data_IF_420369065005
#
_entry.id   IF_420369065005
#
_cell.length_a   1.000
_cell.length_b   1.000
_cell.length_c   1.000
_cell.angle_alpha   90.00
_cell.angle_beta   90.00
_cell.angle_gamma   90.00
#
_symmetry.space_group_name_H-M   'P 1'
#
loop_
_entity.id
_entity.type
_entity.pdbx_description
1 polymer ?
#
# COMPACT_ATOMS: atom_id res chain seq x y z
N UNK A 1 10.36 -5.93 -42.14
CA UNK A 1 9.52 -5.11 -43.51
C UNK A 1 8.44 -4.82 -43.76
N UNK A 2 7.66 -3.73 -42.75
CA UNK A 2 6.72 -3.39 -42.74
C UNK A 2 5.48 -3.36 -44.09
N UNK A 3 6.33 -2.81 -45.22
CA UNK A 3 5.60 -3.15 -46.29
C UNK A 3 5.63 -4.17 -47.13
N UNK A 4 6.15 -6.04 -46.92
CA UNK A 4 6.06 -6.51 -47.03
C UNK A 4 4.84 -7.29 -46.25
N UNK A 5 4.68 -7.25 -45.22
CA UNK A 5 3.20 -7.30 -43.89
C UNK A 5 2.26 -6.47 -44.34
N UNK A 6 2.31 -5.26 -44.74
CA UNK A 6 1.08 -4.29 -45.52
C UNK A 6 0.55 -5.32 -46.28
N UNK A 7 1.81 -5.57 -47.78
CA UNK A 7 1.16 -6.14 -49.03
C UNK A 7 0.10 -7.76 -48.11
N UNK A 8 0.87 -8.36 -46.95
CA UNK A 8 0.13 -9.51 -46.79
C UNK A 8 -0.93 -9.39 -45.74
N UNK A 9 -0.77 -8.01 -44.84
CA UNK A 9 -2.47 -7.80 -44.38
C UNK A 9 -3.09 -7.67 -45.40
N UNK A 10 -2.73 -6.76 -46.54
CA UNK A 10 -4.07 -6.29 -47.36
C UNK A 10 -4.15 -7.45 -48.59
N UNK A 11 -4.03 -8.86 -48.38
CA UNK A 11 -4.31 -9.87 -48.75
C UNK A 11 -4.09 -11.13 -48.07
N UNK A 12 -4.71 -10.73 -47.28
CA UNK A 12 -5.43 -12.17 -46.11
C UNK A 12 -3.90 -12.32 -45.65
N UNK A 13 -3.03 -13.03 -46.04
CA UNK A 13 -1.34 -13.58 -45.87
C UNK A 13 -0.45 -13.29 -44.58
N UNK A 14 -1.47 -12.66 -43.04
CA UNK A 14 -0.78 -12.49 -42.38
C UNK A 14 0.00 -13.42 -41.46
N UNK A 15 -0.43 -14.76 -42.29
CA UNK A 15 -0.55 -16.41 -41.39
C UNK A 15 1.13 -16.96 -41.58
N UNK A 16 1.05 -15.98 -43.22
CA UNK A 16 3.13 -16.54 -43.40
C UNK A 16 3.79 -15.74 -42.98
N UNK A 17 3.51 -15.09 -42.00
CA UNK A 17 4.39 -14.60 -41.10
C UNK A 17 4.47 -14.84 -39.84
N UNK A 18 3.62 -15.77 -39.15
CA UNK A 18 3.41 -16.78 -38.07
C UNK A 18 4.99 -17.45 -38.34
N UNK A 19 4.99 -17.56 -36.42
CA UNK A 19 6.33 -18.93 -36.73
C UNK A 19 6.00 -20.31 -37.40
N UNK A 20 5.06 -20.96 -37.09
CA UNK A 20 4.62 -22.06 -37.80
C UNK A 20 4.72 -22.27 -39.37
N UNK A 21 4.78 -21.08 -40.18
CA UNK A 21 4.85 -20.67 -41.46
C UNK A 21 6.44 -20.06 -41.89
N UNK A 22 7.31 -19.91 -40.80
CA UNK A 22 8.33 -19.27 -40.62
C UNK A 22 9.16 -21.30 -40.74
N UNK A 23 8.99 -21.81 -39.71
CA UNK A 23 9.32 -23.00 -39.94
C UNK A 23 8.92 -24.06 -40.85
N UNK A 24 7.81 -24.11 -41.31
CA UNK A 24 7.30 -24.69 -42.27
C UNK A 24 8.24 -24.28 -44.19
N UNK A 25 8.77 -22.80 -44.15
CA UNK A 25 9.43 -22.96 -44.86
C UNK A 25 10.85 -23.71 -44.90
N UNK A 26 11.33 -23.95 -43.88
CA UNK A 26 12.78 -24.50 -44.24
C UNK A 26 12.22 -26.38 -44.24
N UNK A 27 11.08 -26.71 -44.35
CA UNK A 27 10.90 -28.43 -44.57
C UNK A 27 10.27 -27.95 -46.21
N UNK A 28 10.48 -26.98 -46.87
CA UNK A 28 9.95 -27.55 -48.19
C UNK A 28 10.62 -28.85 -48.92
N UNK A 29 10.17 -29.35 -49.66
CA UNK A 29 10.85 -30.77 -50.25
C UNK A 29 10.53 -30.10 -51.80
N UNK A 30 12.02 -29.78 -52.39
CA UNK A 30 12.26 -29.81 -54.11
C UNK A 30 11.55 -30.02 -54.53
N UNK A 31 10.44 -31.68 -54.24
CA UNK A 31 9.60 -32.41 -55.04
C UNK A 31 8.31 -32.10 -55.07
N UNK A 32 7.92 -31.63 -53.82
CA UNK A 32 6.69 -31.00 -53.44
C UNK A 32 5.95 -30.13 -54.63
N UNK A 33 5.33 -30.41 -56.03
CA UNK A 33 4.71 -29.28 -56.76
C UNK A 33 3.22 -29.30 -56.65
N UNK A 34 2.74 -30.02 -56.56
CA UNK A 34 1.12 -29.72 -56.35
C UNK A 34 0.72 -29.09 -54.80
N UNK A 35 -0.48 -28.34 -54.62
CA UNK A 35 -0.75 -28.02 -52.88
C UNK A 35 -1.25 -29.49 -52.10
N UNK A 36 -1.40 -29.95 -53.14
CA UNK A 36 -1.86 -31.31 -51.75
C UNK A 36 -0.80 -31.99 -51.52
N UNK A 37 0.40 -32.15 -52.20
CA UNK A 37 1.51 -32.93 -52.00
C UNK A 37 2.62 -31.82 -51.02
N UNK A 38 1.89 -30.93 -51.00
CA UNK A 38 2.98 -29.77 -49.82
C UNK A 38 1.97 -29.77 -48.42
N UNK A 39 0.50 -30.22 -48.74
CA UNK A 39 -0.39 -30.52 -47.29
C UNK A 39 0.20 -31.69 -46.95
N UNK A 40 0.27 -32.67 -47.49
CA UNK A 40 0.39 -33.92 -46.92
C UNK A 40 2.05 -33.95 -46.02
N UNK A 41 3.07 -33.45 -46.60
CA UNK A 41 4.42 -33.01 -46.29
C UNK A 41 4.65 -32.19 -45.04
N UNK A 42 3.38 -31.07 -45.10
CA UNK A 42 3.56 -30.77 -43.88
C UNK A 42 2.97 -31.29 -43.16
N UNK A 43 1.85 -32.33 -42.68
CA UNK A 43 0.93 -33.02 -41.93
C UNK A 43 1.38 -33.94 -41.29
N UNK A 44 2.85 -34.49 -42.46
CA UNK A 44 3.53 -35.57 -42.25
C UNK A 44 4.72 -35.09 -41.17
N UNK A 45 5.17 -34.12 -41.86
CA UNK A 45 6.89 -33.79 -41.27
C UNK A 45 6.76 -32.70 -40.09
N UNK A 46 5.69 -31.46 -40.74
CA UNK A 46 6.38 -30.32 -40.04
C UNK A 46 5.29 -30.13 -38.42
N UNK A 47 3.81 -30.66 -38.57
CA UNK A 47 2.90 -30.50 -37.54
C UNK A 47 3.55 -31.10 -36.56
N UNK A 48 4.09 -31.97 -36.54
CA UNK A 48 4.22 -33.26 -34.87
C UNK A 48 5.82 -32.46 -34.67
N UNK A 49 6.55 -31.55 -35.40
CA UNK A 49 7.68 -30.54 -35.17
C UNK A 49 6.40 -29.46 -34.18
N UNK A 50 5.75 -29.05 -35.10
CA UNK A 50 5.57 -27.71 -34.39
C UNK A 50 4.87 -27.74 -33.03
N UNK A 51 4.09 -29.42 -32.91
CA UNK A 51 3.31 -30.03 -31.87
C UNK A 51 4.19 -29.93 -30.33
N UNK A 52 5.11 -30.60 -30.75
CA UNK A 52 6.83 -30.77 -30.05
C UNK A 52 7.31 -29.84 -29.23
N UNK A 53 7.27 -28.54 -30.12
CA UNK A 53 8.38 -27.26 -29.69
C UNK A 53 6.67 -26.14 -29.25
N UNK A 54 5.53 -26.74 -29.26
CA UNK A 54 4.48 -26.15 -28.45
C UNK A 54 4.37 -26.36 -27.16
N UNK A 55 4.75 -27.83 -26.85
CA UNK A 55 4.62 -28.32 -25.79
C UNK A 55 6.03 -28.66 -24.83
N UNK A 56 6.94 -28.42 -25.64
CA UNK A 56 8.42 -27.47 -25.03
C UNK A 56 8.32 -25.80 -24.27
N UNK A 57 6.95 -25.51 -24.66
CA UNK A 57 7.23 -24.27 -24.49
C UNK A 57 8.09 -22.77 -24.90
N UNK A 58 8.71 -23.87 -26.52
CA UNK A 58 9.12 -22.80 -26.86
C UNK A 58 8.69 -21.73 -28.17
N UNK A 59 7.46 -22.43 -28.66
CA UNK A 59 7.07 -21.80 -29.26
C UNK A 59 5.03 -21.53 -28.59
N UNK A 60 4.71 -20.59 -28.69
CA UNK A 60 3.20 -20.34 -28.25
C UNK A 60 1.98 -20.25 -29.42
N UNK A 61 1.43 -21.27 -28.97
CA UNK A 61 0.10 -21.08 -29.70
C UNK A 61 -1.10 -20.79 -28.91
N UNK A 62 -1.79 -19.28 -29.91
CA UNK A 62 -2.73 -18.68 -29.29
C UNK A 62 -4.03 -18.62 -30.08
N UNK A 63 -4.89 -18.97 -29.11
CA UNK A 63 -6.19 -19.16 -30.04
C UNK A 63 -7.22 -17.73 -29.77
N UNK A 64 -8.05 -17.37 -30.67
CA UNK A 64 -9.31 -16.47 -30.14
C UNK A 64 -10.16 -17.59 -30.63
N UNK A 65 -11.16 -18.22 -29.71
CA UNK A 65 -11.92 -18.86 -29.85
C UNK A 65 -13.47 -18.32 -30.62
N UNK A 66 -13.58 -16.91 -30.17
CA UNK A 66 -14.69 -15.94 -30.49
C UNK A 66 -14.60 -15.75 -32.15
N UNK A 67 -13.34 -15.73 -33.03
CA UNK A 67 -13.52 -15.33 -34.26
C UNK A 67 -12.75 -16.61 -35.07
N UNK A 68 -12.21 -17.42 -34.08
CA UNK A 68 -11.99 -19.44 -34.84
C UNK A 68 -10.84 -18.66 -35.60
N UNK A 69 -10.11 -17.98 -34.74
CA UNK A 69 -8.19 -17.63 -34.99
C UNK A 69 -7.65 -18.36 -34.50
N UNK A 70 -6.34 -18.49 -35.01
CA UNK A 70 -5.51 -18.80 -34.15
C UNK A 70 -3.50 -18.52 -35.00
N UNK A 71 -2.89 -18.55 -34.07
CA UNK A 71 -1.49 -17.83 -34.42
C UNK A 71 -0.09 -18.41 -33.19
N UNK A 72 0.75 -18.50 -34.13
CA UNK A 72 2.10 -19.54 -33.65
C UNK A 72 2.94 -18.30 -33.82
N UNK A 73 3.35 -18.24 -32.41
CA UNK A 73 4.41 -16.95 -31.85
C UNK A 73 5.50 -18.00 -31.37
N UNK A 74 7.00 -16.87 -31.51
CA UNK A 74 7.82 -17.50 -30.68
C UNK A 74 7.64 -16.82 -29.32
N UNK A 75 7.67 -17.57 -28.58
CA UNK A 75 7.79 -17.39 -26.31
C UNK A 75 9.16 -16.30 -26.23
N UNK A 76 9.85 -15.87 -26.81
CA UNK A 76 10.83 -15.11 -25.70
C UNK A 76 10.62 -13.50 -25.88
N UNK A 77 10.69 -12.48 -25.13
CA UNK A 77 9.85 -11.29 -24.29
C UNK A 77 10.75 -10.35 -25.99
N UNK A 78 12.11 -10.43 -26.06
CA UNK A 78 12.58 -9.82 -27.76
C UNK A 78 11.14 -10.11 -28.89
N UNK A 79 11.59 -11.13 -29.22
CA UNK A 79 10.28 -11.67 -30.17
C UNK A 79 9.02 -11.16 -30.08
N UNK A 80 8.35 -11.20 -29.13
CA UNK A 80 7.12 -10.88 -29.35
C UNK A 80 6.78 -9.39 -28.83
N UNK A 81 7.44 -8.82 -28.39
CA UNK A 81 8.09 -7.13 -28.98
C UNK A 81 8.02 -6.45 -30.21
N UNK A 82 8.95 -7.49 -30.68
CA UNK A 82 9.20 -7.20 -32.27
C UNK A 82 7.84 -7.31 -32.91
N UNK A 83 6.80 -8.30 -32.97
CA UNK A 83 5.83 -8.80 -32.99
C UNK A 83 4.46 -7.80 -32.83
N UNK A 84 4.24 -7.18 -31.77
CA UNK A 84 3.92 -6.36 -30.97
C UNK A 84 3.76 -4.50 -31.74
N UNK A 85 5.44 -4.36 -32.20
CA UNK A 85 5.38 -2.86 -33.03
C UNK A 85 4.97 -3.15 -34.25
N UNK A 86 5.40 -4.86 -35.16
CA UNK A 86 4.97 -5.06 -36.17
C UNK A 86 3.55 -4.92 -36.60
N UNK A 87 2.86 -5.53 -35.62
CA UNK A 87 1.39 -5.21 -35.26
C UNK A 87 0.31 -3.90 -35.32
N UNK A 88 0.73 -3.67 -34.22
CA UNK A 88 0.63 -2.20 -34.05
C UNK A 88 0.84 -0.90 -35.36
N UNK A 89 2.29 -1.08 -35.54
CA UNK A 89 1.80 -0.50 -37.31
C UNK A 89 1.23 -0.83 -38.04
N UNK A 90 1.11 -1.98 -38.37
CA UNK A 90 -0.07 -2.78 -39.36
C UNK A 90 -1.35 -2.03 -38.86
N UNK A 91 -1.46 -1.67 -37.54
CA UNK A 91 -3.43 -1.40 -37.34
C UNK A 91 -3.09 0.02 -37.29
N UNK A 92 -2.26 0.92 -37.58
CA UNK A 92 -1.79 2.02 -37.33
C UNK A 92 -2.39 2.72 -39.16
N UNK A 93 -2.07 1.70 -39.70
CA UNK A 93 -2.23 1.74 -41.31
C UNK A 93 -3.72 1.29 -41.79
N UNK A 94 -3.95 0.18 -41.48
CA UNK A 94 -5.17 -0.57 -41.07
C UNK A 94 -6.69 -0.13 -41.02
N UNK A 95 -6.33 0.11 -39.32
CA UNK A 95 -7.59 0.67 -38.79
C UNK A 95 -7.58 2.70 -38.67
N UNK A 96 -8.50 2.98 -39.29
CA UNK A 96 -8.74 4.40 -38.90
C UNK A 96 -8.71 5.04 -37.15
N UNK A 97 -7.82 5.78 -36.77
CA UNK A 97 -8.19 6.37 -35.29
C UNK A 97 -6.69 5.19 -34.80
N UNK A 98 -6.64 4.28 -35.02
CA UNK A 98 -5.44 3.21 -34.10
C UNK A 98 -4.75 4.76 -34.13
N UNK A 99 -3.86 4.58 -32.59
CA UNK A 99 -2.81 5.19 -32.42
C UNK A 99 -1.45 4.35 -32.11
N UNK A 100 0.06 4.44 -32.37
CA UNK A 100 0.66 3.89 -32.06
C UNK A 100 2.23 4.73 -31.39
N UNK A 101 2.07 5.16 -30.24
CA UNK A 101 3.48 6.36 -29.59
C UNK A 101 4.70 5.84 -30.70
N UNK A 102 5.86 6.29 -30.74
CA UNK A 102 7.14 6.04 -30.75
C UNK A 102 7.63 5.00 -30.01
N UNK A 103 7.29 4.98 -28.64
CA UNK A 103 7.50 3.55 -27.59
C UNK A 103 6.26 3.42 -27.46
N UNK A 104 6.56 1.34 -27.67
CA UNK A 104 5.65 0.72 -27.33
C UNK A 104 4.66 1.30 -25.79
N UNK A 105 3.67 1.50 -25.86
CA UNK A 105 2.90 1.66 -24.64
C UNK A 105 2.12 0.59 -24.69
N UNK A 106 1.99 -0.53 -23.87
CA UNK A 106 1.18 -1.48 -23.75
C UNK A 106 -0.03 -1.30 -23.40
N UNK A 107 -0.05 -0.40 -22.48
CA UNK A 107 -1.87 -0.41 -22.07
C UNK A 107 -2.58 0.33 -22.73
N UNK A 108 -2.23 1.53 -23.49
CA UNK A 108 -2.65 2.18 -24.83
C UNK A 108 -2.81 1.39 -25.80
N UNK A 109 -2.31 0.22 -26.22
CA UNK A 109 -2.29 -0.77 -27.44
C UNK A 109 -3.46 -1.61 -26.57
N UNK A 110 -3.77 -1.61 -25.56
CA UNK A 110 -4.26 -2.90 -24.91
C UNK A 110 -6.04 -2.11 -25.12
N UNK A 111 -5.90 -0.75 -24.82
CA UNK A 111 -7.07 -0.52 -24.56
C UNK A 111 -7.95 0.01 -25.98
N UNK A 112 -6.88 -0.04 -27.04
CA UNK A 112 -7.44 0.34 -28.35
C UNK A 112 -7.80 -0.91 -28.88
N UNK A 113 -6.72 -2.35 -28.49
CA UNK A 113 -7.26 -3.26 -29.16
C UNK A 113 -8.67 -3.89 -28.34
N UNK A 114 -9.11 -3.71 -27.36
CA UNK A 114 -10.18 -4.15 -26.88
C UNK A 114 -11.85 -3.39 -27.37
N UNK A 115 -10.89 -2.18 -27.95
CA UNK A 115 -12.43 -1.40 -28.42
C UNK A 115 -12.34 -1.57 -29.97
N UNK A 116 -11.34 -1.83 -30.65
CA UNK A 116 -11.26 -2.02 -32.00
C UNK A 116 -11.85 -3.39 -32.14
N UNK A 117 -12.18 -4.32 -31.36
CA UNK A 117 -11.91 -5.70 -31.45
C UNK A 117 -13.67 -5.74 -31.04
N UNK A 118 -14.30 -4.83 -30.60
CA UNK A 118 -15.97 -4.90 -30.78
C UNK A 118 -16.74 -4.43 -32.13
N UNK A 119 -15.47 -3.42 -32.62
CA UNK A 119 -16.44 -2.55 -33.82
C UNK A 119 -16.92 -3.67 -35.37
N UNK A 120 -17.42 -3.42 -35.96
CA UNK A 120 -18.14 -3.94 -37.51
C UNK A 120 -16.20 -3.87 -38.30
N UNK A 121 -15.21 -4.53 -38.03
CA UNK A 121 -14.53 -4.02 -39.18
C UNK A 121 -14.09 -5.39 -40.33
N UNK A 122 -13.54 -5.34 -41.28
CA UNK A 122 -13.11 -6.51 -42.35
C UNK A 122 -12.68 -7.91 -41.60
N UNK A 123 -13.22 -8.65 -42.09
CA UNK A 123 -12.37 -9.86 -41.70
C UNK A 123 -10.94 -9.78 -41.50
N UNK A 124 -9.79 -9.45 -42.39
CA UNK A 124 -8.31 -9.15 -42.20
C UNK A 124 -8.17 -8.19 -40.93
N UNK A 125 -8.82 -7.31 -40.80
CA UNK A 125 -8.66 -6.07 -39.79
C UNK A 125 -8.52 -6.69 -38.51
N UNK A 126 -9.98 -7.65 -38.19
CA UNK A 126 -10.49 -8.38 -36.92
C UNK A 126 -9.32 -9.40 -36.43
N UNK A 127 -9.04 -10.22 -37.69
CA UNK A 127 -7.55 -11.01 -37.71
C UNK A 127 -6.58 -10.34 -37.05
N UNK A 128 -5.79 -9.11 -37.75
CA UNK A 128 -5.15 -8.24 -36.69
C UNK A 128 -5.45 -7.79 -35.65
N UNK A 129 -6.69 -7.23 -34.92
CA UNK A 129 -7.30 -7.23 -34.24
C UNK A 129 -6.74 -8.25 -32.75
N UNK A 130 -7.33 -9.45 -33.63
CA UNK A 130 -7.30 -10.56 -32.48
C UNK A 130 -5.96 -11.42 -32.25
N UNK A 131 -5.10 -10.95 -33.64
CA UNK A 131 -3.38 -11.17 -33.27
C UNK A 131 -2.93 -10.53 -32.37
N UNK A 132 -2.95 -9.01 -32.14
CA UNK A 132 -2.11 -7.72 -31.34
C UNK A 132 -3.08 -8.16 -29.96
N UNK A 133 -4.51 -8.35 -29.36
CA UNK A 133 -4.69 -8.62 -28.46
C UNK A 133 -4.37 -10.14 -27.87
N UNK A 134 -3.96 -11.23 -28.57
CA UNK A 134 -3.40 -12.57 -28.06
C UNK A 134 -2.05 -11.94 -27.67
N UNK A 135 -0.83 -11.63 -28.01
CA UNK A 135 0.02 -10.98 -28.45
C UNK A 135 0.28 -10.19 -27.22
N UNK A 136 -0.68 -9.27 -27.08
CA UNK A 136 -0.47 -8.72 -26.17
C UNK A 136 -0.51 -8.83 -24.53
N UNK A 137 -1.75 -10.04 -24.23
CA UNK A 137 -2.05 -10.33 -23.63
C UNK A 137 -0.98 -11.49 -22.69
N UNK A 138 0.11 -12.37 -23.33
CA UNK A 138 1.11 -12.99 -22.99
C UNK A 138 2.16 -12.13 -22.90
N UNK A 139 2.52 -11.02 -23.71
CA UNK A 139 3.58 -10.01 -23.26
C UNK A 139 3.59 -9.38 -21.88
N UNK A 140 2.49 -9.24 -21.54
CA UNK A 140 1.85 -8.81 -20.16
C UNK A 140 2.15 -9.50 -18.87
N UNK A 141 2.14 -10.85 -19.65
CA UNK A 141 2.11 -12.17 -18.27
C UNK A 141 3.62 -12.46 -18.32
N UNK A 142 4.28 -12.61 -19.70
CA UNK A 142 5.74 -12.27 -19.18
C UNK A 142 6.33 -11.35 -18.66
N UNK A 143 5.91 -10.20 -19.02
CA UNK A 143 6.64 -8.85 -18.02
C UNK A 143 6.75 -8.96 -16.89
N UNK A 144 5.60 -9.49 -16.40
CA UNK A 144 4.89 -9.87 -14.94
C UNK A 144 5.67 -10.75 -14.14
N UNK A 145 5.59 -11.89 -14.86
CA UNK A 145 6.55 -13.10 -14.30
C UNK A 145 7.84 -12.50 -14.06
N UNK A 146 8.86 -11.74 -15.04
CA UNK A 146 10.15 -10.90 -15.50
C UNK A 146 10.16 -10.32 -14.21
N UNK A 147 9.17 -9.65 -14.04
CA UNK A 147 9.07 -8.38 -12.90
C UNK A 147 9.17 -8.98 -11.59
N UNK A 148 8.23 -10.43 -11.45
CA UNK A 148 7.81 -11.05 -10.32
C UNK A 148 8.93 -11.58 -9.66
N UNK A 149 9.93 -12.26 -10.37
CA UNK A 149 11.51 -13.21 -10.52
C UNK A 149 12.59 -12.09 -10.24
N UNK A 150 12.46 -11.33 -10.70
CA UNK A 150 13.61 -10.45 -10.68
C UNK A 150 13.39 -9.45 -9.12
N UNK A 151 12.24 -9.02 -8.83
CA UNK A 151 11.86 -8.45 -7.49
C UNK A 151 12.17 -9.77 -5.97
N UNK A 152 12.18 -10.84 -6.45
CA UNK A 152 11.90 -11.83 -5.73
C UNK A 152 13.80 -12.33 -5.51
N UNK A 153 14.30 -12.10 -6.41
CA UNK A 153 15.75 -12.00 -6.71
C UNK A 153 16.46 -11.62 -5.96
N UNK A 154 16.20 -9.89 -6.21
CA UNK A 154 16.40 -8.59 -5.14
C UNK A 154 16.48 -9.06 -3.72
N UNK A 155 15.09 -9.52 -3.59
CA UNK A 155 15.43 -9.52 -2.00
C UNK A 155 15.72 -11.03 -1.58
N UNK A 156 16.16 -11.98 -2.17
CA UNK A 156 16.91 -12.92 -2.34
C UNK A 156 18.54 -12.44 -1.94
N UNK A 157 18.64 -11.96 -2.94
CA UNK A 157 20.29 -10.79 -2.58
C UNK A 157 20.30 -10.13 -1.56
N UNK A 158 19.63 -9.45 -1.44
CA UNK A 158 19.39 -8.65 0.33
C UNK A 158 19.27 -9.60 1.38
N UNK A 159 18.84 -10.58 1.48
CA UNK A 159 18.85 -11.59 2.58
C UNK A 159 19.79 -12.46 2.57
N UNK A 160 20.89 -12.99 1.52
CA UNK A 160 22.09 -13.27 1.38
C UNK A 160 23.22 -11.81 1.80
N UNK A 161 22.79 -10.87 1.78
CA UNK A 161 23.66 -9.85 2.26
C UNK A 161 23.63 -9.42 3.75
N UNK A 162 22.39 -9.59 4.44
CA UNK A 162 22.22 -9.67 5.93
C UNK A 162 22.51 -10.83 6.06
N UNK A 163 22.69 -12.02 5.62
CA UNK A 163 22.97 -12.79 6.33
C UNK A 163 24.90 -13.02 6.31
N UNK A 164 25.28 -12.34 5.94
CA UNK A 164 26.63 -11.83 5.87
C UNK A 164 27.12 -11.78 6.82
N UNK A 165 26.25 -10.60 7.76
CA UNK A 165 26.74 -9.70 8.63
C UNK A 165 26.42 -10.11 9.86
N UNK A 166 27.00 -10.34 11.06
CA UNK A 166 27.33 -11.32 12.44
C UNK A 166 26.63 -9.61 13.45
N UNK A 167 26.08 -8.74 12.84
CA UNK A 167 25.93 -7.48 13.88
C UNK A 167 24.45 -7.03 13.37
N UNK A 168 23.69 -6.45 14.34
CA UNK A 168 22.65 -5.46 14.07
C UNK A 168 22.67 -3.92 12.76
N UNK A 169 22.06 -4.06 12.11
CA UNK A 169 22.30 -2.99 10.50
C UNK A 169 21.49 -1.66 10.82
N UNK A 170 21.58 -0.98 10.42
CA UNK A 170 20.58 -0.08 9.81
C UNK A 170 20.57 -0.16 8.58
N UNK A 171 18.82 0.40 8.19
CA UNK A 171 18.43 0.43 7.39
C UNK A 171 19.67 1.27 6.06
N UNK A 172 19.89 2.12 6.91
CA UNK A 172 20.34 3.21 5.97
C UNK A 172 22.36 3.11 5.52
N UNK A 173 21.99 2.37 6.13
CA UNK A 173 23.64 1.44 6.28
C UNK A 173 23.57 0.88 4.30
N UNK A 174 22.87 0.52 3.63
CA UNK A 174 22.16 0.00 2.44
C UNK A 174 21.70 1.05 1.70
N UNK A 175 22.81 1.76 0.86
CA UNK A 175 22.30 2.73 0.21
C UNK A 175 21.52 2.73 -1.07
N UNK A 176 21.43 1.29 -1.07
CA UNK A 176 20.69 0.91 -2.40
C UNK A 176 19.85 0.22 -2.28
N UNK A 177 18.86 0.50 -0.38
CA UNK A 177 17.41 0.56 -0.30
C UNK A 177 16.42 1.24 -0.26
N UNK A 178 15.90 1.82 -1.11
CA UNK A 178 14.45 2.32 -1.54
C UNK A 178 13.61 1.95 0.23
N UNK A 179 12.88 3.48 0.10
CA UNK A 179 12.07 3.01 1.57
C UNK A 179 10.71 2.20 1.04
N UNK A 180 10.19 1.71 -0.31
CA UNK A 180 9.23 0.79 -0.86
C UNK A 180 10.15 -0.48 -0.40
N UNK A 181 11.44 -0.93 -0.68
CA UNK A 181 12.00 -2.18 -0.56
C UNK A 181 12.29 -2.88 0.65
N UNK A 182 12.75 -1.42 1.69
CA UNK A 182 13.02 -1.44 3.33
C UNK A 182 11.92 -2.11 3.59
N UNK A 183 10.36 -2.07 3.54
CA UNK A 183 9.17 -2.37 3.38
C UNK A 183 9.33 -3.97 3.36
N UNK A 184 9.34 -4.19 1.91
CA UNK A 184 9.34 -5.69 1.82
C UNK A 184 10.34 -6.16 2.45
N UNK A 185 11.79 -6.40 2.23
CA UNK A 185 12.60 -6.60 3.35
C UNK A 185 12.12 -6.96 5.14
N UNK A 186 11.54 -5.79 5.09
CA UNK A 186 11.17 -6.23 6.48
C UNK A 186 9.79 -7.21 6.99
N UNK A 187 9.40 -6.95 5.81
CA UNK A 187 7.97 -8.13 5.62
C UNK A 187 8.43 -9.78 5.85
N UNK A 188 9.50 -9.49 5.58
CA UNK A 188 10.09 -10.88 5.48
C UNK A 188 10.36 -11.76 6.68
N UNK A 189 9.56 -13.18 6.94
CA UNK A 189 9.37 -13.82 8.09
C UNK A 189 10.88 -14.17 8.96
N UNK A 190 11.83 -14.20 8.15
CA UNK A 190 13.60 -14.51 8.86
C UNK A 190 13.86 -13.25 8.91
N UNK A 191 13.59 -12.25 9.10
CA UNK A 191 14.15 -10.70 9.59
C UNK A 191 13.63 -9.80 10.92
N UNK A 192 14.50 -10.28 11.43
CA UNK A 192 13.69 -9.32 12.92
C UNK A 192 13.91 -8.03 11.92
N UNK A 193 13.05 -6.61 12.53
CA UNK A 193 13.34 -5.66 12.80
C UNK A 193 12.97 -4.95 13.73
N UNK A 194 13.31 -3.13 14.52
CA UNK A 194 12.38 -2.56 15.22
C UNK A 194 13.82 -1.11 15.08
N UNK A 195 12.48 -0.75 14.94
CA UNK A 195 11.97 1.12 15.02
C UNK A 195 13.34 1.59 16.01
N UNK A 196 14.26 2.56 16.05
CA UNK A 196 15.26 2.91 17.75
C UNK A 196 15.27 3.85 17.35
N UNK A 197 15.60 5.26 18.26
CA UNK A 197 15.60 6.23 18.23
C UNK A 197 17.22 6.61 18.46
N UNK A 198 18.04 6.64 17.67
CA UNK A 198 19.88 7.01 17.71
C UNK A 198 19.94 8.56 17.37
N UNK A 199 20.81 9.91 17.66
CA UNK A 199 21.53 10.92 17.34
C UNK A 199 20.39 11.65 16.51
N UNK A 200 18.94 11.73 17.23
CA UNK A 200 17.93 12.29 17.20
C UNK A 200 17.46 12.03 16.02
N UNK A 201 17.38 10.77 15.04
CA UNK A 201 16.60 10.68 14.34
C UNK A 201 16.28 8.85 14.94
N UNK A 202 14.88 8.55 13.97
CA UNK A 202 14.24 7.63 14.39
C UNK A 202 14.84 6.57 12.99
N UNK A 203 16.15 5.37 13.14
CA UNK A 203 16.47 4.51 12.51
C UNK A 203 15.64 3.02 12.55
N UNK A 204 15.65 2.50 10.89
CA UNK A 204 14.95 1.12 11.48
C UNK A 204 16.43 0.06 11.30
N UNK A 205 16.41 -0.76 12.09
CA UNK A 205 17.57 -2.06 12.44
C UNK A 205 16.79 -2.91 11.82
N UNK A 206 17.71 -4.18 11.41
CA UNK A 206 17.46 -5.15 10.67
C UNK A 206 18.33 -6.27 11.53
N UNK A 207 17.90 -7.69 11.67
CA UNK A 207 18.50 -8.43 12.21
C UNK A 207 18.00 -10.04 11.22
N UNK A 208 19.00 -10.70 10.89
CA UNK A 208 18.57 -12.14 10.36
C UNK A 208 18.24 -12.72 11.36
N UNK A 209 17.23 -13.50 11.63
CA UNK A 209 17.21 -14.85 12.84
C UNK A 209 18.25 -16.30 13.50
N UNK A 210 19.11 -16.15 12.13
CA UNK A 210 20.15 -16.79 11.92
C UNK A 210 20.96 -16.55 12.57
N UNK A 211 21.33 -15.12 12.66
CA UNK A 211 22.44 -14.26 13.04
C UNK A 211 22.03 -13.54 14.29
N UNK A 212 21.06 -14.09 15.09
CA UNK A 212 20.67 -13.71 16.46
C UNK A 212 21.74 -13.95 17.59
N UNK A 213 22.25 -15.32 17.51
CA UNK A 213 23.95 -15.45 18.72
C UNK A 213 24.64 -14.63 18.54
N UNK A 214 25.20 -15.09 17.08
CA UNK A 214 26.38 -13.74 16.34
C UNK A 214 26.48 -12.82 16.66
N UNK A 215 25.28 -11.92 16.76
CA UNK A 215 25.01 -10.69 17.17
C UNK A 215 25.18 -10.34 18.43
N UNK A 216 24.67 -11.22 19.46
CA UNK A 216 24.80 -11.04 20.82
C UNK A 216 26.09 -11.08 21.15
N UNK A 217 27.14 -11.97 20.42
CA UNK A 217 28.38 -11.97 21.12
C UNK A 217 29.11 -10.98 20.42
N UNK A 218 29.06 -10.27 18.96
CA UNK A 218 29.22 -8.96 18.78
C UNK A 218 28.90 -7.88 19.95
N UNK A 219 28.05 -7.53 20.49
CA UNK A 219 27.13 -6.64 21.02
C UNK A 219 27.81 -7.09 22.52
N UNK A 220 28.04 -8.05 23.32
CA UNK A 220 29.41 -8.41 23.94
C UNK A 220 30.59 -7.94 24.07
N UNK A 221 31.29 -7.95 22.77
CA UNK A 221 32.71 -7.81 22.61
C UNK A 221 32.40 -5.89 22.43
N UNK A 222 31.76 -5.24 21.79
CA UNK A 222 31.21 -4.10 21.78
C UNK A 222 31.10 -3.32 23.00
N UNK A 223 30.48 -4.08 24.12
CA UNK A 223 30.11 -3.57 25.06
C UNK A 223 31.61 -3.41 26.52
N UNK A 224 32.45 -4.57 26.07
CA UNK A 224 33.30 -4.81 26.79
C UNK A 224 34.83 -3.96 26.27
N UNK A 225 34.64 -3.52 24.98
CA UNK A 225 35.99 -2.92 24.35
C UNK A 225 35.61 -1.35 24.46
N UNK A 226 33.82 -0.60 24.37
CA UNK A 226 33.98 0.38 23.82
C UNK A 226 32.57 0.95 24.74
N UNK A 227 32.06 0.31 26.21
CA UNK A 227 30.88 0.70 26.88
C UNK A 227 29.81 1.30 26.18
N UNK A 228 29.67 0.64 25.22
CA UNK A 228 28.32 0.82 24.05
C UNK A 228 26.91 0.00 24.12
N UNK A 229 26.38 0.76 24.99
CA UNK A 229 25.18 -0.34 24.97
C UNK A 229 23.78 -0.27 24.19
N UNK A 230 24.25 0.58 23.26
CA UNK A 230 23.27 0.60 21.97
C UNK A 230 22.99 -0.65 21.08
N UNK A 231 23.78 -1.04 20.94
CA UNK A 231 23.48 -2.51 20.76
C UNK A 231 22.53 -3.60 21.18
N UNK A 232 23.07 -3.63 22.54
CA UNK A 232 21.97 -4.44 23.40
C UNK A 232 20.68 -3.96 23.57
N UNK A 233 20.50 -2.87 23.55
CA UNK A 233 18.81 -2.11 23.78
C UNK A 233 18.35 -2.39 22.27
N UNK A 234 19.11 -2.31 21.63
CA UNK A 234 18.30 -2.21 19.86
C UNK A 234 17.88 -3.96 19.92
N UNK A 235 18.87 -5.21 20.17
CA UNK A 235 18.17 -6.63 20.51
C UNK A 235 17.41 -6.76 21.41
N UNK A 236 17.73 -6.15 22.69
CA UNK A 236 16.21 -6.22 23.57
C UNK A 236 15.34 -5.72 22.91
N UNK A 237 14.90 -4.29 22.46
CA UNK A 237 13.74 -3.98 21.72
C UNK A 237 12.73 -4.56 20.55
N UNK A 238 14.07 -5.59 19.86
CA UNK A 238 13.48 -6.68 18.74
C UNK A 238 13.13 -7.80 19.47
N UNK A 239 13.30 -7.99 20.72
CA UNK A 239 12.42 -8.99 21.61
C UNK A 239 13.46 -10.35 21.13
N UNK A 240 14.85 -10.56 21.08
CA UNK A 240 15.69 -11.46 20.94
C UNK A 240 15.77 -12.82 21.37
N UNK A 241 15.29 -12.27 22.72
CA UNK A 241 15.52 -13.63 24.20
C UNK A 241 14.44 -14.51 23.81
N UNK A 242 13.37 -14.93 22.42
CA UNK A 242 12.51 -15.50 22.39
C UNK A 242 12.97 -16.38 21.35
N UNK A 243 14.16 -16.13 21.00
CA UNK A 243 14.75 -17.09 19.84
C UNK A 243 16.11 -17.83 20.25
N UNK A 244 16.26 -17.19 21.46
CA UNK A 244 17.84 -17.46 21.81
C UNK A 244 17.18 -19.32 23.27
N UNK A 245 18.15 -20.07 22.90
CA UNK A 245 17.86 -21.30 23.84
C UNK A 245 19.14 -21.48 24.89
N UNK A 246 18.79 -22.24 26.10
CA UNK A 246 19.85 -22.72 27.17
C UNK A 246 20.45 -21.92 27.72
N UNK A 247 22.20 -22.14 26.67
CA UNK A 247 23.03 -21.38 27.16
C UNK A 247 23.39 -19.93 27.08
N UNK A 248 22.83 -19.89 25.34
CA UNK A 248 22.72 -18.89 24.72
C UNK A 248 21.79 -17.61 24.96
N UNK A 249 20.81 -18.04 25.85
CA UNK A 249 19.69 -17.01 26.55
C UNK A 249 20.26 -16.31 28.05
N UNK A 250 21.43 -17.63 28.80
CA UNK A 250 21.88 -16.68 29.96
C UNK A 250 22.98 -15.77 29.51
N UNK A 251 23.89 -16.06 28.62
CA UNK A 251 24.89 -14.81 27.94
C UNK A 251 23.76 -13.68 28.04
N UNK A 252 22.37 -13.75 26.65
CA UNK A 252 21.80 -12.33 26.65
C UNK A 252 21.55 -11.38 27.82
N UNK A 253 20.92 -12.84 28.35
CA UNK A 253 20.21 -12.06 29.91
C UNK A 253 21.33 -11.66 31.02
N UNK A 254 22.65 -12.31 31.17
CA UNK A 254 23.80 -11.49 31.66
C UNK A 254 23.94 -10.18 31.14
N UNK A 255 24.21 -9.96 30.33
CA UNK A 255 24.99 -8.65 29.23
C UNK A 255 23.18 -7.55 29.84
N UNK A 256 22.05 -7.78 29.72
CA UNK A 256 20.54 -7.24 29.87
C UNK A 256 20.88 -6.51 31.32
N UNK A 257 21.61 -7.73 32.27
CA UNK A 257 21.24 -7.44 33.90
C UNK A 257 22.66 -6.43 33.91
N UNK A 258 23.84 -6.79 33.37
CA UNK A 258 24.78 -5.86 33.33
C UNK A 258 24.53 -4.19 33.05
N UNK A 259 23.77 -3.81 32.15
CA UNK A 259 23.03 -2.55 31.54
C UNK A 259 22.37 -1.93 32.52
N UNK A 260 21.40 -2.56 33.21
CA UNK A 260 20.35 -2.38 34.16
C UNK A 260 20.95 -2.47 35.51
N UNK A 261 21.43 -2.78 36.15
CA UNK A 261 22.30 -2.84 37.09
C UNK A 261 23.24 -1.11 36.90
N UNK A 262 24.20 -0.97 35.83
CA UNK A 262 24.68 0.79 35.85
C UNK A 262 23.15 1.59 36.12
N UNK A 263 22.00 1.42 35.37
CA UNK A 263 21.05 2.22 35.62
C UNK A 263 20.22 2.43 37.01
N UNK A 264 20.76 1.34 38.03
CA UNK A 264 20.00 1.68 39.38
C UNK A 264 20.57 2.97 39.78
N UNK A 265 19.62 3.44 40.68
CA UNK A 265 19.88 4.73 41.68
C UNK A 265 22.07 3.93 42.21
N UNK A 266 22.78 5.36 41.99
CA UNK A 266 23.94 4.72 43.21
C UNK A 266 23.66 4.31 44.20
N UNK A 267 23.14 4.86 45.30
CA UNK A 267 22.85 4.36 46.08
C UNK A 267 22.53 2.99 47.10
N UNK A 268 21.71 2.60 46.06
CA UNK A 268 21.26 1.10 45.45
C UNK A 268 22.64 0.23 45.27
N UNK A 269 22.83 0.72 44.00
CA UNK A 269 24.45 -0.04 43.73
C UNK A 269 25.33 0.20 44.70
N UNK A 270 25.73 0.96 45.36
CA UNK A 270 26.58 1.21 46.76
C UNK A 270 26.32 -0.28 47.78
N UNK A 271 24.91 0.32 48.02
CA UNK A 271 24.40 -0.71 49.02
C UNK A 271 24.14 -2.22 49.02
N UNK A 272 23.71 -3.11 47.33
CA UNK A 272 24.60 -4.01 47.07
C UNK A 272 26.05 -4.21 47.18
N UNK A 273 26.48 -3.49 46.65
CA UNK A 273 28.43 -3.59 46.54
C UNK A 273 28.59 -3.89 47.71
N UNK A 274 28.00 -3.23 48.98
CA UNK A 274 28.82 -3.61 50.45
C UNK A 274 27.97 -4.46 51.17
N UNK A 275 26.57 -4.62 51.21
CA UNK A 275 25.55 -5.91 51.72
C UNK A 275 24.70 -7.04 51.08
N UNK A 276 24.97 -6.80 49.31
CA UNK A 276 23.11 -7.75 48.83
C UNK A 276 24.62 -8.06 48.00
N UNK A 277 23.34 -9.19 47.24
CA UNK A 277 23.72 -9.99 45.97
C UNK A 277 23.94 -8.88 45.01
N UNK A 278 24.56 -9.48 43.93
CA UNK A 278 24.75 -8.64 42.65
C UNK A 278 23.98 -8.83 41.49
N UNK A 279 23.07 -9.95 41.64
CA UNK A 279 21.85 -10.14 40.39
C UNK A 279 20.47 -8.89 40.72
N UNK A 280 20.25 -8.77 39.98
CA UNK A 280 18.69 -8.13 40.10
C UNK A 280 17.93 -9.16 40.39
N UNK A 281 16.38 -8.90 40.55
CA UNK A 281 15.74 -9.69 41.31
C UNK A 281 15.00 -9.30 39.70
N UNK A 282 13.84 -10.68 39.05
CA UNK A 282 13.51 -10.51 37.57
C UNK A 282 12.54 -9.25 37.83
N UNK A 283 11.89 -9.33 39.01
CA UNK A 283 10.74 -7.88 39.17
C UNK A 283 11.21 -6.17 39.01
N UNK A 284 12.69 -6.49 39.20
CA UNK A 284 13.25 -5.45 39.35
C UNK A 284 14.10 -4.84 38.00
N UNK A 285 14.67 -5.93 37.04
CA UNK A 285 15.34 -6.12 35.90
C UNK A 285 13.64 -5.65 34.97
N UNK A 286 12.48 -6.46 35.09
CA UNK A 286 11.36 -5.30 34.42
C UNK A 286 10.85 -4.05 34.51
N UNK A 287 10.83 -4.04 35.31
CA UNK A 287 10.56 -2.27 35.43
C UNK A 287 11.99 -1.61 34.94
N UNK A 288 12.96 -2.05 35.27
CA UNK A 288 13.73 -1.22 34.69
C UNK A 288 13.36 -1.19 32.59
N UNK A 289 13.41 -2.17 32.56
CA UNK A 289 13.10 -2.72 31.17
C UNK A 289 11.90 -1.92 31.09
N UNK A 290 11.03 -1.88 31.78
CA UNK A 290 9.21 -1.19 31.21
C UNK A 290 10.08 0.05 30.96
N UNK A 291 10.66 0.89 32.36
CA UNK A 291 11.49 2.31 31.63
C UNK A 291 11.67 2.50 30.68
N UNK A 292 12.70 1.87 30.56
CA UNK A 292 13.96 2.37 28.92
C UNK A 292 12.57 2.09 27.87
N UNK A 293 11.41 0.79 28.08
CA UNK A 293 10.78 1.07 26.57
C UNK A 293 10.21 2.24 26.71
N UNK A 294 9.40 2.43 27.78
CA UNK A 294 8.84 4.06 27.67
C UNK A 294 9.44 4.99 27.28
N UNK A 295 10.97 5.76 27.66
CA UNK A 295 11.40 6.49 27.61
C UNK A 295 11.83 6.32 25.45
N UNK A 296 12.31 5.29 25.30
CA UNK A 296 12.56 4.59 24.04
C UNK A 296 11.44 5.72 23.17
N UNK A 297 9.64 4.65 23.86
CA UNK A 297 8.44 4.79 22.63
C UNK A 297 8.61 7.27 23.21
N UNK A 298 8.77 7.64 23.88
CA UNK A 298 8.96 8.83 24.30
C UNK A 298 9.03 10.07 23.03
N UNK A 299 10.97 9.26 22.72
CA UNK A 299 11.80 9.57 22.12
C UNK A 299 11.35 9.96 21.10
N UNK A 300 11.31 8.21 20.58
CA UNK A 300 10.70 8.09 18.95
C UNK A 300 8.84 8.83 18.55
N UNK A 301 8.52 9.28 19.42
CA UNK A 301 7.29 9.49 19.19
C UNK A 301 7.67 11.73 19.07
N UNK A 302 8.48 11.91 20.02
CA UNK A 302 9.35 13.22 19.95
C UNK A 302 9.68 13.72 18.75
N UNK A 303 11.16 12.68 18.17
CA UNK A 303 11.58 13.05 17.23
C UNK A 303 10.72 13.03 15.53
N UNK A 304 9.65 11.99 15.79
CA UNK A 304 8.11 11.39 14.59
C UNK A 304 7.78 13.10 14.99
N UNK A 305 7.15 13.38 15.87
CA UNK A 305 6.52 15.11 15.77
C UNK A 305 7.39 15.78 15.27
N UNK A 306 8.48 16.25 15.53
CA UNK A 306 9.54 17.30 15.10
C UNK A 306 9.78 16.94 13.98
N UNK A 307 9.69 15.76 13.19
CA UNK A 307 10.24 15.45 11.50
C UNK A 307 8.76 16.18 11.34
N UNK A 308 7.57 15.50 11.83
CA UNK A 308 6.21 15.82 10.84
C UNK A 308 6.30 17.67 10.95
N UNK A 309 6.42 18.37 12.21
CA UNK A 309 6.51 19.56 11.84
C UNK A 309 7.16 20.11 11.04
N UNK A 310 8.32 19.44 10.88
CA UNK A 310 9.61 20.00 9.40
C UNK A 310 8.70 19.72 8.37
N UNK A 311 8.46 18.57 7.88
CA UNK A 311 7.51 18.58 7.00
C UNK A 311 6.70 19.62 6.48
N UNK A 312 5.53 19.29 7.59
CA UNK A 312 4.85 20.81 7.30
C UNK A 312 4.80 21.83 7.15
N UNK A 313 6.09 22.46 7.63
CA UNK A 313 6.48 23.24 7.28
C UNK A 313 6.90 23.72 5.99
N UNK A 314 8.29 22.97 5.45
CA UNK A 314 8.31 22.50 4.14
C UNK A 314 7.44 22.42 3.31
N UNK A 315 6.52 22.14 3.26
CA UNK A 315 5.45 21.89 2.64
C UNK A 315 4.24 23.35 2.77
N UNK A 316 4.01 23.76 3.46
CA UNK A 316 3.92 25.38 3.65
C UNK A 316 4.41 26.30 3.14
N UNK A 317 5.69 26.28 3.29
CA UNK A 317 7.00 27.01 2.65
C UNK A 317 6.75 26.88 0.83
N UNK A 318 7.01 25.89 0.49
CA UNK A 318 6.55 25.42 -1.24
C UNK A 318 5.76 25.87 -1.26
N UNK A 319 4.28 25.83 -0.82
CA UNK A 319 3.13 26.15 -0.98
C UNK A 319 3.40 27.41 -1.25
N UNK A 320 4.10 28.10 -0.38
CA UNK A 320 3.94 30.27 -0.16
C UNK A 320 5.20 30.49 -1.48
N UNK A 321 6.18 29.56 -1.79
CA UNK A 321 7.24 29.78 -2.87
C UNK A 321 6.51 29.50 -4.21
N UNK A 322 5.85 28.77 -3.96
CA UNK A 322 4.80 28.39 -5.69
C UNK A 322 3.73 29.16 -5.71
N UNK A 323 3.05 29.89 -4.85
CA UNK A 323 2.60 31.39 -5.23
C UNK A 323 3.33 32.62 -5.33
N UNK A 324 4.45 32.56 -4.71
CA UNK A 324 5.28 33.53 -4.85
C UNK A 324 6.01 33.67 -6.54
N UNK A 325 6.19 32.15 -7.25
CA UNK A 325 7.16 32.26 -8.10
C UNK A 325 5.81 32.18 -9.27
N UNK A 326 4.48 31.73 -9.47
CA UNK A 326 3.54 32.44 -10.15
C UNK A 326 2.70 33.41 -9.89
N UNK A 327 3.17 34.18 -9.26
CA UNK A 327 2.76 36.09 -8.95
C UNK A 327 4.38 36.68 -9.61
N UNK A 328 5.36 36.20 -10.43
CA UNK A 328 6.79 36.83 -10.85
C UNK A 328 6.67 36.56 -12.40
N UNK A 329 5.72 36.28 -13.03
CA UNK A 329 5.66 36.18 -14.99
C UNK A 329 4.29 37.13 -15.27
N UNK A 330 4.67 38.21 -15.35
CA UNK A 330 4.05 38.82 -16.28
C UNK A 330 2.29 39.24 -16.05
N UNK A 331 1.97 40.19 -15.52
CA UNK A 331 1.14 41.05 -16.13
C UNK A 331 1.26 42.51 -15.31
N UNK A 332 1.63 43.73 -16.09
CA UNK A 332 1.84 45.29 -15.54
C UNK A 332 0.40 45.50 -14.43
N UNK A 333 0.40 45.87 -13.40
CA UNK A 333 -0.57 46.61 -11.95
C UNK A 333 -1.48 47.31 -12.97
N UNK A 334 -2.95 47.09 -13.08
CA UNK A 334 -4.19 47.98 -12.63
C UNK A 334 -4.27 47.97 -11.42
N UNK A 335 -4.53 49.16 -11.26
CA UNK A 335 -4.32 49.68 -10.27
C UNK A 335 -5.95 49.14 -9.65
N UNK A 336 -6.53 48.17 -9.15
CA UNK A 336 -7.67 47.56 -8.45
C UNK A 336 -7.35 46.30 -7.57
N UNK A 337 -6.11 45.99 -7.24
CA UNK A 337 -6.00 44.81 -6.45
C UNK A 337 -6.08 44.56 -5.03
N UNK A 338 -6.00 46.22 -4.47
CA UNK A 338 -6.59 45.96 -2.96
C UNK A 338 -8.02 45.92 -2.67
N UNK A 339 -8.77 46.16 -3.28
CA UNK A 339 -10.20 45.80 -3.36
C UNK A 339 -10.51 44.46 -3.45
N UNK A 340 -9.71 43.93 -4.53
CA UNK A 340 -10.05 42.43 -4.82
C UNK A 340 -9.22 41.23 -3.38
N UNK A 341 -8.14 42.02 -3.20
CA UNK A 341 -7.79 41.30 -1.72
C UNK A 341 -8.19 40.98 -0.61
N UNK A 342 -9.02 42.40 -0.50
CA UNK A 342 -9.64 42.17 0.81
C UNK A 342 -11.25 41.95 0.09
N UNK A 343 -11.58 41.27 -0.73
CA UNK A 343 -12.46 41.06 -1.13
C UNK A 343 -12.85 39.50 -1.16
N UNK A 344 -11.56 38.83 -1.84
CA UNK A 344 -10.96 37.54 -1.81
C UNK A 344 -11.12 37.29 0.03
N UNK A 345 -10.09 38.13 0.97
CA UNK A 345 -9.97 37.83 2.10
C UNK A 345 -11.58 37.84 3.02
N UNK A 346 -12.31 38.65 2.94
CA UNK A 346 -13.83 39.11 3.10
C UNK A 346 -14.64 37.73 3.03
N UNK A 347 -14.66 37.57 1.48
CA UNK A 347 -15.14 36.15 1.24
C UNK A 347 -14.76 35.14 1.78
N UNK A 348 -13.10 34.72 1.70
CA UNK A 348 -13.10 33.58 2.85
C UNK A 348 -13.31 33.65 3.92
N UNK A 349 -13.31 34.97 4.95
CA UNK A 349 -13.99 34.86 6.42
C UNK A 349 -15.72 34.93 6.16
N UNK A 350 -16.33 35.05 5.26
CA UNK A 350 -17.90 35.08 5.09
C UNK A 350 -17.96 33.66 4.91
N UNK A 351 -17.03 32.78 3.97
CA UNK A 351 -17.25 31.22 3.52
C UNK A 351 -16.93 30.10 5.26
N UNK A 352 -16.54 31.02 6.00
CA UNK A 352 -15.96 30.17 7.18
C UNK A 352 -17.32 30.54 8.28
N UNK A 353 -17.33 32.15 8.55
CA UNK A 353 -18.41 32.36 9.09
C UNK A 353 -20.00 31.50 8.61
N UNK A 354 -20.06 31.40 7.37
CA UNK A 354 -21.10 30.19 6.84
C UNK A 354 -20.94 29.24 6.80
N UNK A 355 -19.99 28.54 6.44
CA UNK A 355 -19.27 27.28 7.30
C UNK A 355 -19.41 26.84 8.64
N UNK A 356 -19.05 27.51 10.04
CA UNK A 356 -19.91 27.99 11.33
C UNK A 356 -20.96 27.37 11.33
N UNK A 357 -21.89 28.50 10.95
CA UNK A 357 -23.38 28.17 10.79
C UNK A 357 -24.41 27.29 10.17
N UNK A 358 -23.76 26.33 9.40
CA UNK A 358 -23.80 25.34 8.42
C UNK A 358 -23.63 23.91 9.38
N UNK A 359 -22.06 24.22 10.01
CA UNK A 359 -22.35 23.40 11.25
C UNK A 359 -22.56 23.35 12.37
N UNK A 360 -23.59 24.71 12.85
CA UNK A 360 -24.23 24.90 14.24
C UNK A 360 -25.68 24.02 13.67
N UNK A 361 -25.96 24.39 12.74
CA UNK A 361 -27.21 23.95 12.40
C UNK A 361 -27.07 22.02 12.56
N UNK A 362 -26.17 21.54 11.43
CA UNK A 362 -25.73 20.28 11.94
C UNK A 362 -25.53 19.66 13.46
N UNK A 363 -25.25 20.65 14.19
CA UNK A 363 -24.81 19.97 16.08
C UNK A 363 -26.26 20.24 16.18
N UNK A 364 -27.21 20.94 15.98
CA UNK A 364 -28.61 20.89 16.67
C UNK A 364 -29.42 19.79 16.23
N UNK A 365 -29.49 19.82 15.11
CA UNK A 365 -29.86 18.68 14.21
C UNK A 365 -29.21 17.57 15.17
N UNK A 366 -28.42 17.16 14.69
CA UNK A 366 -27.74 15.82 15.97
C UNK A 366 -28.14 15.70 17.10
N UNK A 367 -27.99 16.80 18.14
CA UNK A 367 -28.30 16.78 19.34
C UNK A 367 -30.03 16.74 19.41
N UNK A 368 -30.69 16.80 18.63
CA UNK A 368 -32.30 16.95 18.50
C UNK A 368 -32.95 15.42 18.67
N UNK A 369 -31.85 14.57 17.82
CA UNK A 369 -32.13 13.26 17.79
C UNK A 369 -32.18 12.31 18.41
N UNK A 370 -30.42 12.86 19.19
CA UNK A 370 -30.45 12.12 20.49
C UNK A 370 -31.23 12.46 21.44
N UNK A 371 -31.39 13.95 21.34
CA UNK A 371 -33.06 14.06 22.18
C UNK A 371 -34.06 12.90 22.70
N UNK A 372 -34.79 13.11 21.23
CA UNK A 372 -35.42 12.45 21.07
C UNK A 372 -35.08 10.37 21.07
N UNK A 373 -34.48 10.31 21.26
CA UNK A 373 -33.89 9.03 21.96
C UNK A 373 -33.74 7.97 20.28
N UNK A 374 -33.14 8.85 19.60
CA UNK A 374 -33.30 8.52 17.96
C UNK A 374 -30.95 8.33 17.50
N UNK A 375 -31.22 7.88 16.87
CA UNK A 375 -29.64 7.71 16.44
C UNK A 375 -30.01 8.37 14.47
N UNK A 376 -29.21 9.64 15.30
CA UNK A 376 -29.09 9.93 13.65
C UNK A 376 -27.96 9.41 12.54
N UNK A 377 -28.81 9.35 11.67
CA UNK A 377 -28.61 8.21 9.82
C UNK A 377 -28.13 9.17 8.65
N UNK A 378 -27.68 8.70 7.87
CA UNK A 378 -27.18 9.68 6.56
C UNK A 378 -28.50 10.03 6.26
N UNK A 379 -29.42 9.77 6.09
CA UNK A 379 -30.36 10.42 5.45
C UNK A 379 -30.80 11.55 6.14
N UNK A 380 -31.13 10.90 7.37
CA UNK A 380 -31.67 12.82 8.67
C UNK A 380 -30.73 13.53 8.24
N UNK A 381 -28.94 13.46 8.24
CA UNK A 381 -28.45 14.59 8.14
C UNK A 381 -28.50 15.31 6.75
N UNK A 382 -28.57 14.42 5.32
CA UNK A 382 -28.68 14.91 4.26
C UNK A 382 -29.91 15.50 4.23
N UNK A 383 -30.89 15.25 4.52
CA UNK A 383 -32.24 15.71 4.56
C UNK A 383 -32.67 17.03 5.68
N UNK A 384 -31.97 16.75 6.74
CA UNK A 384 -32.16 17.85 7.69
C UNK A 384 -31.38 19.47 7.63
N UNK A 385 -30.13 19.35 6.39
CA UNK A 385 -29.37 19.94 6.14
C UNK A 385 -29.34 20.64 4.44
N UNK A 386 -30.33 21.71 4.56
CA UNK A 386 -30.49 21.98 3.23
C UNK A 386 -29.30 22.44 2.68
N UNK A 387 -28.24 22.83 3.11
CA UNK A 387 -27.08 23.59 2.70
C UNK A 387 -26.24 22.32 1.97
N UNK A 388 -26.41 21.08 2.36
CA UNK A 388 -26.21 19.75 1.40
C UNK A 388 -26.57 19.50 0.71
N UNK A 389 -27.66 20.25 -0.26
CA UNK A 389 -28.35 19.86 -1.24
C UNK A 389 -28.76 18.34 -1.94
N UNK A 390 -28.58 17.64 -0.62
CA UNK A 390 -28.85 16.15 -0.72
C UNK A 390 -27.59 15.38 -1.30
N UNK A 391 -26.44 16.09 -1.87
CA UNK A 391 -25.49 15.17 -2.17
C UNK A 391 -24.32 15.21 -0.82
N UNK A 392 -24.24 13.69 -1.16
CA UNK A 392 -23.54 12.80 -0.26
C UNK A 392 -22.02 13.65 0.07
N UNK A 393 -21.11 13.53 -1.23
CA UNK A 393 -20.06 14.00 -1.31
C UNK A 393 -19.69 15.02 -0.70
N UNK A 394 -20.78 16.02 -0.66
CA UNK A 394 -20.56 17.26 -0.12
C UNK A 394 -20.47 17.71 1.23
N UNK A 395 -21.71 16.59 1.73
CA UNK A 395 -21.94 16.42 3.36
C UNK A 395 -20.51 16.10 3.81
N UNK A 396 -20.09 14.96 3.30
CA UNK A 396 -18.61 14.38 3.91
C UNK A 396 -17.43 14.85 3.53
N UNK A 397 -17.58 15.56 2.91
CA UNK A 397 -15.89 16.53 2.54
C UNK A 397 -16.32 18.17 3.55
N UNK A 398 -17.26 18.29 3.99
CA UNK A 398 -17.82 19.14 4.53
C UNK A 398 -17.86 19.01 6.10
N UNK A 399 -18.08 17.81 6.62
CA UNK A 399 -17.96 17.27 8.16
C UNK A 399 -16.11 17.15 8.10
N UNK A 400 -15.56 16.74 6.81
CA UNK A 400 -14.08 15.92 6.86
C UNK A 400 -13.29 17.75 7.19
N UNK A 401 -13.84 18.67 7.19
CA UNK A 401 -13.09 19.74 6.76
C UNK A 401 -13.10 20.56 8.16
N UNK A 402 -14.53 20.79 8.60
CA UNK A 402 -14.99 21.31 9.50
C UNK A 402 -15.22 20.85 11.07
N UNK A 403 -16.29 19.18 10.83
CA UNK A 403 -16.76 18.99 11.51
C UNK A 403 -15.68 17.95 12.66
N UNK A 404 -14.23 17.86 12.56
CA UNK A 404 -13.16 16.90 12.95
C UNK A 404 -12.97 17.46 14.87
N UNK A 405 -13.10 18.62 14.90
CA UNK A 405 -13.12 18.97 16.42
C UNK A 405 -14.23 19.09 17.25
N UNK A 406 -15.50 18.95 16.93
CA UNK A 406 -17.12 19.30 17.75
C UNK A 406 -17.69 18.14 16.96
N UNK A 407 -17.52 17.24 15.98
CA UNK A 407 -18.65 15.90 16.14
C UNK A 407 -17.60 14.34 16.19
N UNK A 408 -17.79 13.85 16.90
CA UNK A 408 -17.51 12.46 17.09
C UNK A 408 -18.26 11.28 16.05
N UNK A 409 -17.72 10.55 16.21
CA UNK A 409 -18.72 9.32 15.41
C UNK A 409 -18.13 7.98 15.68
N UNK A 410 -19.45 6.87 15.69
CA UNK A 410 -18.51 5.22 15.78
C UNK A 410 -19.76 4.33 15.16
N UNK A 411 -19.17 3.38 15.06
CA UNK A 411 -19.72 2.05 14.62
C UNK A 411 -20.03 1.18 15.10
N UNK A 412 -21.49 0.67 14.71
CA UNK A 412 -22.34 -0.82 15.28
C UNK A 412 -21.95 -1.81 14.29
N UNK A 413 -21.09 -2.91 14.55
CA UNK A 413 -20.77 -4.10 14.22
C UNK A 413 -21.72 -4.66 13.42
N UNK A 414 -22.81 -4.33 12.72
CA UNK A 414 -23.53 -5.32 11.72
C UNK A 414 -23.95 -4.75 10.48
N UNK A 415 -24.36 -5.80 10.16
CA UNK A 415 -24.60 -5.67 8.21
C UNK A 415 -25.92 -5.55 8.02
N UNK A 416 -26.27 -4.46 8.98
CA UNK A 416 -27.98 -3.78 8.19
C UNK A 416 -27.51 -2.69 8.09
N UNK A 417 -28.26 -2.11 6.78
CA UNK A 417 -28.06 -1.30 5.71
C UNK A 417 -28.37 0.30 6.51
N UNK A 418 -29.07 -0.01 7.91
CA UNK A 418 -29.25 1.73 8.65
C UNK A 418 -27.60 1.75 9.64
N UNK A 419 -26.87 0.80 9.54
CA UNK A 419 -25.72 0.88 10.22
C UNK A 419 -24.39 0.68 9.85
N UNK A 420 -25.04 1.04 8.55
CA UNK A 420 -23.38 0.90 7.02
C UNK A 420 -22.80 2.36 7.34
N UNK A 421 -23.33 3.50 7.51
CA UNK A 421 -23.29 4.71 8.04
C UNK A 421 -23.03 4.65 9.40
N UNK A 422 -21.51 5.29 9.98
CA UNK A 422 -21.23 5.99 10.99
C UNK A 422 -22.03 6.83 12.04
N UNK A 423 -22.59 6.12 13.46
CA UNK A 423 -23.33 7.36 14.27
C UNK A 423 -22.87 8.48 14.60
N UNK A 424 -22.96 9.78 14.46
CA UNK A 424 -22.91 11.07 14.81
C UNK A 424 -23.25 11.15 15.75
N UNK A 425 -22.53 12.06 16.84
CA UNK A 425 -22.56 12.77 18.05
C UNK A 425 -22.07 14.03 18.53
N UNK A 426 -22.03 15.19 18.65
CA UNK A 426 -21.34 16.17 18.85
C UNK A 426 -20.67 15.86 20.54
N UNK A 427 -19.68 16.76 20.00
CA UNK A 427 -18.74 17.05 21.25
C UNK A 427 -19.80 17.90 22.90
N UNK A 428 -20.89 18.63 22.30
CA UNK A 428 -21.52 19.54 23.06
C UNK A 428 -22.48 18.37 24.10
N UNK A 429 -23.11 17.59 23.45
CA UNK A 429 -24.26 16.60 23.36
C UNK A 429 -23.37 15.60 24.83
N UNK A 430 -22.10 15.18 23.76
CA UNK A 430 -21.39 14.65 25.11
C UNK A 430 -21.07 15.07 26.33
N UNK A 431 -20.60 16.50 26.24
CA UNK A 431 -20.10 17.33 27.29
C UNK A 431 -21.28 17.29 28.54
N UNK A 432 -22.55 17.48 28.22
CA UNK A 432 -23.76 17.47 28.62
C UNK A 432 -24.38 16.20 29.49
N UNK A 433 -24.47 14.82 28.90
CA UNK A 433 -25.15 14.38 28.46
C UNK A 433 -24.62 12.76 28.83
N UNK A 434 -22.83 12.66 28.53
CA UNK A 434 -22.10 11.49 28.34
C UNK A 434 -21.94 10.37 29.42
N UNK A 435 -22.12 10.79 30.57
CA UNK A 435 -22.10 10.17 31.97
C UNK A 435 -22.93 9.99 31.96
N UNK A 436 -24.50 10.12 31.82
CA UNK A 436 -25.59 9.91 31.59
C UNK A 436 -25.74 8.61 30.49
N UNK A 437 -25.61 8.82 29.50
CA UNK A 437 -25.55 7.86 28.17
C UNK A 437 -24.81 6.71 28.38
N UNK A 438 -23.84 6.51 29.35
CA UNK A 438 -22.64 5.75 29.41
C UNK A 438 -23.09 4.97 30.71
N UNK A 439 -23.99 5.74 31.65
CA UNK A 439 -25.11 4.29 32.77
C UNK A 439 -26.34 3.72 31.98
N UNK A 440 -26.87 4.53 31.20
CA UNK A 440 -28.05 4.05 29.91
C UNK A 440 -27.46 2.27 29.43
N UNK A 441 -26.33 2.68 28.27
CA UNK A 441 -26.01 1.64 28.04
C UNK A 441 -25.03 0.83 28.88
N UNK A 442 -24.52 0.78 30.07
CA UNK A 442 -24.38 -0.14 30.86
C UNK A 442 -25.89 -1.26 31.18
N UNK A 443 -26.86 -0.13 31.41
CA UNK A 443 -27.89 -0.78 31.92
C UNK A 443 -28.56 -1.48 31.06
N UNK A 444 -28.70 -1.15 29.85
CA UNK A 444 -29.41 -1.47 28.50
C UNK A 444 -28.49 -2.94 28.27
N UNK A 445 -27.17 -3.05 28.08
CA UNK A 445 -26.08 -3.70 27.74
C UNK A 445 -26.59 -5.11 28.65
N UNK A 446 -26.32 -4.80 30.00
CA UNK A 446 -27.04 -5.76 31.17
C UNK A 446 -28.29 -6.57 31.49
N UNK A 447 -28.78 -5.67 30.76
CA UNK A 447 -30.82 -5.80 30.57
C UNK A 447 -30.81 -6.76 29.44
N UNK A 448 -30.36 -6.75 28.60
CA UNK A 448 -30.17 -7.75 27.27
C UNK A 448 -29.17 -8.70 27.56
N UNK A 449 -28.05 -9.11 28.17
CA UNK A 449 -27.84 -10.27 28.56
C UNK A 449 -28.41 -10.89 29.88
N UNK A 450 -29.13 -10.39 30.52
CA UNK A 450 -30.14 -11.27 31.44
C UNK A 450 -31.57 -11.54 31.01
N UNK A 451 -31.60 -10.80 29.35
CA UNK A 451 -32.81 -11.26 29.08
C UNK A 451 -33.12 -12.83 28.68
N UNK A 452 -34.45 -13.65 29.05
CA UNK A 452 -33.87 -14.78 27.73
C UNK A 452 -34.55 -14.69 26.62
N UNK A 453 -35.13 -13.62 25.91
CA UNK A 453 -34.83 -13.76 24.19
C UNK A 453 -34.36 -12.25 24.11
N UNK A 454 -32.81 -11.77 23.98
CA UNK A 454 -32.45 -10.48 23.86
C UNK A 454 -32.50 -10.27 22.71
N UNK A 455 -32.57 -8.67 22.33
CA UNK A 455 -33.00 -7.87 21.12
C UNK A 455 -31.61 -7.98 20.87
N UNK A 456 -30.85 -8.05 19.96
CA UNK A 456 -29.66 -8.12 19.50
C UNK A 456 -29.80 -6.86 18.51
N UNK A 457 -30.44 -6.27 17.98
CA UNK A 457 -30.23 -4.58 17.90
C UNK A 457 -29.41 -3.82 18.71
N UNK A 458 -30.80 -4.04 20.24
CA UNK A 458 -30.46 -3.18 21.13
C UNK A 458 -29.18 -3.43 21.91
N UNK A 459 -28.57 -4.82 21.97
CA UNK A 459 -27.50 -5.03 22.41
C UNK A 459 -26.26 -4.51 21.79
N UNK A 460 -26.18 -4.72 20.62
CA UNK A 460 -24.90 -4.15 19.35
C UNK A 460 -25.46 -2.69 19.64
N UNK A 461 -26.32 -1.90 19.77
CA UNK A 461 -26.26 -0.55 19.72
C UNK A 461 -25.75 -0.40 21.02
N UNK A 462 -25.87 -0.77 22.30
CA UNK A 462 -26.17 -0.59 23.28
C UNK A 462 -24.03 -0.87 23.70
N UNK A 463 -23.39 -1.67 23.67
CA UNK A 463 -22.01 -2.11 23.46
C UNK A 463 -21.38 -1.12 22.39
N UNK A 464 -21.59 -0.45 21.73
CA UNK A 464 -20.95 -0.10 20.45
C UNK A 464 -20.89 1.79 21.52
N UNK A 465 -22.27 1.95 21.70
CA UNK A 465 -21.89 3.08 22.87
C UNK A 465 -21.29 3.08 24.43
N UNK A 466 -20.94 2.00 24.66
CA UNK A 466 -20.31 1.44 25.86
C UNK A 466 -19.05 1.55 25.62
N UNK A 467 -18.48 1.05 24.20
CA UNK A 467 -16.99 1.08 24.13
C UNK A 467 -16.31 2.64 23.22
N UNK A 468 -17.34 2.95 22.80
CA UNK A 468 -16.68 4.74 22.01
C UNK A 468 -16.74 5.52 23.30
N UNK A 469 -17.75 5.35 24.61
CA UNK A 469 -17.95 6.18 25.64
C UNK A 469 -16.50 5.49 26.32
N UNK A 470 -16.54 4.76 26.61
CA UNK A 470 -15.27 4.17 27.61
C UNK A 470 -14.03 4.55 27.19
N UNK A 471 -13.56 4.30 25.74
CA UNK A 471 -12.62 5.17 25.27
C UNK A 471 -12.34 6.74 25.16
N UNK A 472 -13.63 7.23 25.35
CA UNK A 472 -13.49 8.72 25.04
C UNK A 472 -12.76 9.38 26.22
N UNK A 473 -13.90 8.49 27.58
CA UNK A 473 -14.03 9.01 28.66
C UNK A 473 -12.52 8.78 29.73
N UNK A 474 -12.25 7.43 29.42
CA UNK A 474 -10.95 6.79 29.84
C UNK A 474 -9.86 8.12 29.46
N UNK A 475 -9.57 8.49 28.50
CA UNK A 475 -8.33 9.13 27.59
C UNK A 475 -8.45 10.64 28.50
N UNK A 476 -9.31 11.00 29.12
CA UNK A 476 -8.87 11.95 30.28
C UNK A 476 -8.97 11.84 31.52
#
# INVERSE_FOLDING_TARGET
NVDTLYRFASQSGLHNTHAGAIIAKYFVMAYDRTAEQRAATYKTYVRPIVQQLIDEKKILYLKDTSLNFHTIQFGDQPSLKHRLEMLASCCVTAIPGFQSPAELNIDLLSEQAERFYKEAFSAAQKQLIAELRLVLTEYKRIQRVQKEKEQKDQVGNALTDLTKLDRVISTNHFRNWDEDFVLKVIGLPDVLNVEFPQNGKVLTYVLVKQKVYPAVLNARKQLDERDDETEIRILSAMGIGRFLEGEQLKVFETLEERIYFNRLPWYKRLWRAFFGRRRLSQEESNAIRDQLRKQELDEQIFIKKKQAERATRRIAEEQIETKKKNNSADDAIPANSFEEQTAQTRESIKVDERADEVLRKVIDLLDSYWDKKELPNRNQVLEGVIDFENNEDTMIMFLKKYGRKQIYSFRVMRDDPKYVWPILISRRYLQRHGKRLLREAIEESDRQRQAMMPEQEKFDVAIAIEDFLNRLMNKR
#
